data_IF_255514393710
#
_entry.id   IF_255514393710
#
_cell.length_a   1.000
_cell.length_b   1.000
_cell.length_c   1.000
_cell.angle_alpha   90.00
_cell.angle_beta   90.00
_cell.angle_gamma   90.00
#
_symmetry.space_group_name_H-M   'P 1'
#
loop_
_entity.id
_entity.type
_entity.pdbx_description
1 polymer ?
#
# COMPACT_ATOMS: atom_id res chain seq x y z
N UNK A 1 -2.37 11.79 18.08
CA UNK A 1 -3.58 10.43 18.20
C UNK A 1 -2.84 9.92 17.39
N UNK A 2 -2.98 8.52 17.24
CA UNK A 2 -2.36 7.24 16.64
C UNK A 2 -3.51 6.92 15.98
N UNK A 3 -3.57 7.22 14.76
CA UNK A 3 -5.22 6.24 13.65
C UNK A 3 -5.18 5.31 13.42
N UNK A 4 -4.50 4.47 14.21
CA UNK A 4 -4.26 2.86 14.06
C UNK A 4 -5.28 2.31 15.03
N UNK A 5 -5.17 2.85 16.32
CA UNK A 5 -5.98 2.62 17.76
C UNK A 5 -7.51 2.53 17.71
N UNK A 6 -8.56 2.90 16.88
CA UNK A 6 -9.74 2.53 16.55
C UNK A 6 -10.29 3.00 15.04
N UNK A 7 -11.20 2.68 15.16
CA UNK A 7 -12.44 2.71 14.10
C UNK A 7 -12.69 4.23 14.64
N UNK A 8 -12.78 5.65 14.05
CA UNK A 8 -13.18 6.76 13.85
C UNK A 8 -14.57 7.22 13.69
N UNK A 9 -15.32 5.94 13.11
CA UNK A 9 -16.33 6.02 12.26
C UNK A 9 -16.99 6.93 10.84
N UNK A 10 -15.70 7.70 10.59
CA UNK A 10 -15.25 8.53 9.81
C UNK A 10 -14.94 8.05 8.45
N UNK A 11 -15.63 8.42 7.23
CA UNK A 11 -15.62 7.56 5.96
C UNK A 11 -15.13 8.89 4.93
N UNK A 12 -14.51 7.75 3.84
CA UNK A 12 -14.28 8.67 3.07
C UNK A 12 -14.23 8.18 1.15
N UNK A 13 -14.35 8.70 0.50
CA UNK A 13 -14.87 8.83 -1.41
C UNK A 13 -13.02 8.54 -1.69
N UNK A 14 -12.23 8.91 -1.34
CA UNK A 14 -11.28 8.38 -1.89
C UNK A 14 -10.12 8.78 -0.55
N UNK A 15 -9.15 7.98 -0.33
CA UNK A 15 -8.14 7.41 0.20
C UNK A 15 -6.28 8.11 -0.39
N UNK A 16 -6.00 8.87 -0.71
CA UNK A 16 -4.41 9.39 -0.85
C UNK A 16 -3.49 9.12 0.17
N UNK A 17 -2.86 8.40 0.19
CA UNK A 17 -1.44 8.21 1.43
C UNK A 17 -0.26 7.79 0.77
N UNK A 18 0.57 7.99 1.70
CA UNK A 18 1.81 7.82 2.18
C UNK A 18 2.42 7.41 3.30
N UNK A 19 1.39 6.18 3.82
CA UNK A 19 1.94 5.68 5.61
C UNK A 19 3.56 5.87 5.65
N UNK A 20 3.52 6.12 6.94
CA UNK A 20 5.23 5.76 7.65
C UNK A 20 5.57 4.78 7.64
N UNK A 21 7.27 4.79 6.54
CA UNK A 21 7.86 3.09 6.47
C UNK A 21 8.13 3.25 7.78
N UNK A 22 7.53 1.64 8.25
CA UNK A 22 8.59 1.24 9.77
C UNK A 22 7.72 0.06 10.00
N UNK A 23 8.91 -1.19 10.05
CA UNK A 23 8.26 -2.51 10.22
C UNK A 23 7.24 -2.65 11.24
N UNK A 24 7.62 -2.74 12.32
CA UNK A 24 6.85 -2.35 13.88
C UNK A 24 6.23 -1.08 14.34
N UNK A 25 4.79 -1.26 14.74
CA UNK A 25 4.32 -0.15 16.14
C UNK A 25 5.01 -0.83 17.15
N UNK A 26 5.58 0.07 18.10
CA UNK A 26 6.14 -0.14 19.45
C UNK A 26 5.73 0.30 20.40
N UNK A 27 6.00 0.30 21.54
CA UNK A 27 5.87 1.39 22.60
C UNK A 27 7.11 1.50 23.46
N UNK A 28 7.06 2.45 23.98
CA UNK A 28 8.27 2.67 25.14
C UNK A 28 7.87 2.95 26.60
N UNK A 29 7.84 2.31 27.33
CA UNK A 29 7.56 2.14 28.58
C UNK A 29 9.08 2.12 29.78
N UNK A 30 9.38 2.93 30.70
CA UNK A 30 10.08 1.99 31.78
C UNK A 30 9.83 1.60 32.84
N UNK A 31 10.40 0.20 33.18
CA UNK A 31 10.29 -0.68 34.24
C UNK A 31 10.24 -0.28 35.38
N UNK A 32 10.13 -1.23 36.19
CA UNK A 32 10.14 -0.73 37.79
C UNK A 32 11.62 -0.46 38.23
N UNK A 33 12.57 -1.14 37.33
CA UNK A 33 14.35 -0.54 37.39
C UNK A 33 14.26 0.80 36.44
N UNK A 34 13.64 1.22 36.07
CA UNK A 34 14.05 2.30 35.58
C UNK A 34 14.25 2.68 33.71
N UNK A 35 14.96 1.36 33.68
CA UNK A 35 15.48 1.00 32.02
C UNK A 35 13.89 0.85 31.40
N UNK A 36 13.86 1.81 30.01
CA UNK A 36 13.54 1.67 29.14
C UNK A 36 13.19 0.51 28.12
N UNK A 37 12.18 -0.08 28.31
CA UNK A 37 11.45 -1.41 27.35
C UNK A 37 11.06 -0.57 26.24
N UNK A 38 10.79 -1.48 24.96
CA UNK A 38 10.02 -1.54 24.22
C UNK A 38 9.43 -2.86 23.59
N UNK A 39 8.26 -2.65 23.88
CA UNK A 39 7.30 -3.74 23.70
C UNK A 39 6.51 -3.64 21.67
N UNK A 40 6.38 -4.54 21.36
CA UNK A 40 5.38 -4.16 19.96
C UNK A 40 4.34 -3.88 20.42
N UNK A 41 3.46 -3.27 19.58
CA UNK A 41 2.26 -2.66 19.99
C UNK A 41 1.70 -3.40 18.59
N UNK A 42 0.73 -4.21 18.84
CA UNK A 42 -0.44 -5.29 18.41
C UNK A 42 -2.16 -4.29 18.47
N UNK A 43 -2.59 -3.99 17.55
CA UNK A 43 -3.93 -3.21 17.05
C UNK A 43 -4.70 -4.68 17.57
N UNK A 44 -5.71 -4.61 18.28
CA UNK A 44 -6.96 -5.57 18.41
C UNK A 44 -8.42 -4.86 18.03
N UNK A 45 -8.35 -4.78 16.39
CA UNK A 45 -9.57 -4.19 16.06
C UNK A 45 -10.39 -5.41 14.81
N UNK A 46 -11.52 -5.09 15.59
CA UNK A 46 -12.31 -5.94 15.05
C UNK A 46 -12.80 -6.00 13.78
N UNK A 47 -12.21 -4.78 13.13
CA UNK A 47 -12.69 -4.62 11.72
C UNK A 47 -11.22 -4.98 10.60
N UNK A 48 -10.22 -5.60 11.71
CA UNK A 48 -9.47 -5.87 11.12
C UNK A 48 -8.99 -7.77 10.83
N UNK A 49 -8.27 -7.49 9.85
CA UNK A 49 -8.43 -9.57 9.10
C UNK A 49 -7.62 -10.29 9.96
N UNK A 50 -6.88 -9.32 9.94
CA UNK A 50 -5.53 -10.16 11.14
C UNK A 50 -4.80 -9.08 12.29
N UNK A 51 -4.05 -9.62 13.52
CA UNK A 51 -3.48 -9.16 14.30
C UNK A 51 -2.28 -9.55 13.76
N UNK A 52 -0.93 -8.08 13.80
CA UNK A 52 0.43 -7.97 13.59
C UNK A 52 0.69 -6.82 14.01
N UNK A 53 1.71 -6.17 14.80
CA UNK A 53 2.45 -5.20 15.00
C UNK A 53 3.34 -4.25 13.40
N UNK A 54 3.27 -4.91 12.55
CA UNK A 54 3.44 -4.56 10.85
C UNK A 54 2.22 -3.50 11.33
N UNK A 55 3.15 -2.20 11.05
CA UNK A 55 2.70 -0.95 10.84
C UNK A 55 1.73 -0.65 9.37
N UNK A 56 2.73 -1.26 8.22
CA UNK A 56 2.24 -1.28 6.70
C UNK A 56 1.03 -2.17 6.73
N UNK A 57 1.12 -3.33 7.41
CA UNK A 57 -0.03 -4.25 6.89
C UNK A 57 -1.38 -3.50 7.70
N UNK A 58 -1.04 -3.05 9.06
CA UNK A 58 -2.15 -2.56 9.84
C UNK A 58 -2.88 -1.44 9.25
N UNK A 59 -2.02 -0.34 8.60
CA UNK A 59 -2.66 0.72 7.42
C UNK A 59 -3.70 0.69 6.46
N UNK A 60 -3.34 -0.61 6.23
CA UNK A 60 -3.67 -1.36 4.87
C UNK A 60 -5.04 -1.51 5.32
N UNK A 61 -5.16 -2.56 6.32
CA UNK A 61 -7.01 -2.66 7.22
C UNK A 61 -7.29 -1.75 7.61
N UNK A 62 -6.81 -0.67 7.85
CA UNK A 62 -7.40 0.77 8.34
C UNK A 62 -7.99 1.63 7.04
N UNK A 63 -7.54 1.57 5.91
CA UNK A 63 -7.75 2.23 5.17
C UNK A 63 -9.11 1.59 4.51
N UNK A 64 -8.95 0.24 4.28
CA UNK A 64 -9.77 0.06 3.94
C UNK A 64 -11.27 0.04 4.75
N UNK A 65 -11.17 0.48 6.16
CA UNK A 65 -12.17 0.49 7.12
C UNK A 65 -12.97 1.56 6.27
N UNK A 66 -12.21 2.60 6.34
CA UNK A 66 -12.52 4.22 6.58
C UNK A 66 -12.85 4.71 4.79
N UNK A 67 -12.61 4.01 3.93
CA UNK A 67 -13.34 3.60 2.41
C UNK A 67 -14.45 3.83 2.72
N UNK A 68 -15.68 4.42 1.68
CA UNK A 68 -16.84 4.00 1.79
C UNK A 68 -17.17 2.78 0.76
N UNK A 69 -18.08 2.58 0.31
CA UNK A 69 -18.37 1.80 -0.67
C UNK A 69 -18.48 2.31 -2.16
N UNK A 70 -17.75 1.49 -3.35
CA UNK A 70 -16.85 2.07 -4.45
C UNK A 70 -16.01 3.38 -3.49
N UNK A 71 -15.46 3.27 -2.69
CA UNK A 71 -14.70 4.41 -2.72
C UNK A 71 -13.35 4.16 -2.74
N UNK A 72 -12.48 4.78 -3.03
CA UNK A 72 -11.18 4.75 -3.67
C UNK A 72 -10.00 5.04 -3.43
N UNK A 73 -8.57 3.95 -3.14
CA UNK A 73 -7.64 4.19 -2.68
C UNK A 73 -6.57 4.11 -3.41
N UNK A 74 -5.52 4.90 -3.31
CA UNK A 74 -3.94 5.12 -3.45
C UNK A 74 -3.27 5.26 -2.18
N UNK A 75 -2.26 3.74 -2.39
CA UNK A 75 -1.70 3.48 -1.28
C UNK A 75 0.03 3.19 -1.58
N UNK A 76 0.74 4.27 -0.71
CA UNK A 76 2.21 3.97 -1.08
C UNK A 76 2.85 3.11 -0.10
N UNK A 77 2.78 1.95 -0.30
CA UNK A 77 3.43 0.29 0.15
C UNK A 77 5.02 0.32 -0.09
N UNK A 78 5.80 -0.12 1.29
CA UNK A 78 7.41 -0.85 0.67
C UNK A 78 6.62 -2.57 0.27
N UNK A 79 7.97 -2.91 -0.82
CA UNK A 79 8.05 -4.47 -1.13
C UNK A 79 7.04 -5.23 -0.29
N UNK A 80 8.14 -5.61 1.20
CA UNK A 80 7.77 -6.25 1.81
C UNK A 80 5.82 -6.82 2.03
N UNK A 81 5.40 -6.08 2.50
CA UNK A 81 4.10 -5.92 1.66
C UNK A 81 3.53 -7.41 1.04
N UNK A 82 3.78 -7.11 -0.16
CA UNK A 82 3.15 -7.86 -1.20
C UNK A 82 3.54 -9.31 -0.88
N UNK A 83 4.61 -9.69 -0.13
CA UNK A 83 5.34 -10.59 -0.57
C UNK A 83 5.60 -11.47 1.61
N UNK A 84 5.23 -10.39 2.58
CA UNK A 84 5.29 -11.16 3.78
C UNK A 84 4.14 -12.46 4.24
N UNK A 85 4.71 -13.15 4.98
CA UNK A 85 3.73 -14.30 5.55
C UNK A 85 2.82 -13.99 6.32
N UNK A 86 1.98 -15.47 6.93
CA UNK A 86 1.56 -15.30 8.10
C UNK A 86 0.23 -14.17 7.74
N UNK A 87 0.03 -13.07 8.92
CA UNK A 87 -0.77 -12.15 8.85
C UNK A 87 -0.94 -11.38 7.23
N UNK A 88 0.33 -11.24 6.88
CA UNK A 88 0.82 -10.45 5.60
C UNK A 88 -0.16 -11.28 4.48
N UNK A 89 -0.04 -12.71 4.60
CA UNK A 89 -1.18 -13.47 3.40
C UNK A 89 -2.81 -13.33 3.67
N UNK A 90 -3.22 -13.00 4.56
CA UNK A 90 -4.58 -13.12 5.24
C UNK A 90 -4.61 -11.89 4.71
N UNK A 91 -3.99 -10.99 5.15
CA UNK A 91 -4.17 -9.15 4.87
C UNK A 91 -4.38 -9.03 3.15
N UNK A 92 -3.41 -9.76 2.46
CA UNK A 92 -3.34 -9.55 0.69
C UNK A 92 -5.00 -10.74 0.25
N UNK A 93 -4.85 -11.38 0.89
CA UNK A 93 -6.23 -12.72 0.53
C UNK A 93 -7.44 -11.80 0.63
N UNK A 94 -7.60 -11.44 1.63
CA UNK A 94 -9.03 -10.42 2.22
C UNK A 94 -8.64 -9.31 0.82
N UNK A 95 -8.23 -8.38 1.22
CA UNK A 95 -8.06 -7.60 0.32
C UNK A 95 -8.60 -7.64 -1.14
N UNK A 96 -8.05 -8.90 -1.57
CA UNK A 96 -7.88 -9.31 -2.98
C UNK A 96 -10.06 -10.13 -3.16
N UNK A 97 -10.22 -10.45 -1.88
CA UNK A 97 -11.43 -11.12 -1.93
C UNK A 97 -12.66 -9.60 -2.03
N UNK A 98 -12.35 -8.69 -1.12
CA UNK A 98 -13.13 -7.54 -0.53
C UNK A 98 -13.32 -6.14 -1.46
N UNK A 99 -12.09 -6.06 -2.23
CA UNK A 99 -12.08 -5.12 -3.02
C UNK A 99 -11.13 -5.34 -4.49
N UNK A 100 -11.50 -4.50 -5.33
CA UNK A 100 -10.81 -4.84 -6.38
C UNK A 100 -9.69 -4.02 -6.52
N UNK A 101 -8.57 -5.03 -6.23
CA UNK A 101 -7.31 -4.43 -6.23
C UNK A 101 -6.65 -4.35 -7.84
N UNK A 102 -6.79 -3.09 -8.72
CA UNK A 102 -6.84 -3.13 -9.95
C UNK A 102 -5.48 -3.24 -11.04
N UNK A 103 -4.70 -2.19 -9.94
CA UNK A 103 -3.09 -1.83 -10.05
C UNK A 103 -2.36 -1.87 -9.22
N UNK A 104 -0.78 -1.90 -9.64
CA UNK A 104 0.22 -1.91 -8.60
C UNK A 104 1.21 -1.06 -9.44
N UNK A 105 1.71 -0.33 -9.08
CA UNK A 105 2.73 0.63 -9.74
C UNK A 105 3.78 0.51 -9.20
N UNK A 106 5.29 -0.27 -9.89
CA UNK A 106 6.28 -0.46 -8.87
C UNK A 106 7.08 0.83 -9.19
N UNK A 107 7.55 1.28 -8.37
CA UNK A 107 8.93 2.58 -7.91
C UNK A 107 9.65 2.30 -7.95
N UNK A 108 10.53 3.09 -9.00
CA UNK A 108 12.31 3.48 -8.80
C UNK A 108 12.83 3.35 -7.33
N UNK A 109 13.77 3.21 -7.10
CA UNK A 109 15.15 3.29 -5.51
C UNK A 109 15.03 4.66 -5.97
N UNK A 110 15.34 5.52 -4.80
CA UNK A 110 15.92 7.07 -4.84
C UNK A 110 15.08 8.33 -4.50
N UNK A 111 13.59 7.98 -4.72
CA UNK A 111 12.74 8.82 -4.54
C UNK A 111 12.59 9.27 -3.45
N UNK A 112 12.90 8.46 -2.68
CA UNK A 112 12.15 8.58 -1.02
C UNK A 112 13.85 8.84 -0.17
N UNK A 113 13.60 9.58 0.87
CA UNK A 113 14.40 10.31 1.68
C UNK A 113 15.66 8.72 2.64
N UNK A 114 14.59 7.76 2.55
CA UNK A 114 14.97 6.46 3.19
C UNK A 114 15.86 5.70 1.84
N UNK A 115 17.19 5.82 1.43
CA UNK A 115 17.36 5.33 0.84
C UNK A 115 17.79 3.67 0.50
N UNK A 116 17.35 3.30 -0.89
CA UNK A 116 17.17 1.64 -1.16
C UNK A 116 15.90 1.42 -0.63
N UNK A 117 15.10 1.90 -0.23
CA UNK A 117 13.82 1.47 0.08
C UNK A 117 12.87 1.37 -1.69
N UNK A 118 12.48 0.34 -1.75
CA UNK A 118 11.28 -0.31 -2.95
C UNK A 118 9.95 -0.07 -2.24
N UNK A 119 9.30 0.47 -3.03
CA UNK A 119 8.07 0.81 -2.78
C UNK A 119 7.07 0.75 -3.82
N UNK A 120 5.89 0.33 -3.85
CA UNK A 120 4.44 0.51 -4.91
C UNK A 120 3.62 1.49 -4.36
N UNK A 121 3.26 1.93 -5.42
CA UNK A 121 1.42 2.60 -4.95
C UNK A 121 0.18 1.14 -5.29
N UNK A 122 -0.29 0.90 -4.57
CA UNK A 122 -1.59 0.21 -4.75
C UNK A 122 -2.61 0.89 -4.97
N UNK A 123 -3.45 0.53 -6.08
CA UNK A 123 -4.83 0.97 -6.56
C UNK A 123 -6.05 0.20 -6.08
N UNK A 124 -6.94 0.51 -5.66
CA UNK A 124 -7.80 -0.41 -4.99
C UNK A 124 -9.15 0.47 -4.82
N UNK A 125 -10.32 -0.09 -5.06
CA UNK A 125 -11.56 0.29 -4.72
C UNK A 125 -12.35 -0.63 -3.99
N UNK A 126 -12.82 0.01 -2.70
CA UNK A 126 -13.76 -0.47 -1.91
C UNK A 126 -14.97 -0.99 -2.29
N UNK A 127 -15.14 -2.94 -1.72
CA UNK A 127 -16.36 -3.18 -2.76
C UNK A 127 -17.41 -3.56 -1.73
N UNK A 128 -18.74 -3.73 -2.39
CA UNK A 128 -19.88 -4.72 -1.44
C UNK A 128 -19.29 -5.80 -1.10
N UNK A 129 -19.84 -6.18 -0.18
CA UNK A 129 -19.94 -7.88 0.38
C UNK A 129 -20.36 -9.21 -1.06
N UNK A 130 -19.47 -9.89 -1.21
CA UNK A 130 -19.50 -10.82 -2.02
C UNK A 130 -19.45 -12.34 -1.44
N UNK A 131 -19.94 -13.22 -2.49
CA UNK A 131 -19.41 -14.50 -2.25
C UNK A 131 -18.36 -14.73 -3.08
N UNK A 132 -17.90 -14.25 -4.47
CA UNK A 132 -16.99 -14.16 -5.74
C UNK A 132 -16.00 -12.92 -5.11
N UNK A 133 -15.04 -13.23 -5.07
CA UNK A 133 -13.10 -12.09 -5.16
C UNK A 133 -13.98 -11.13 -5.88
N UNK A 134 -13.53 -9.86 -5.59
CA UNK A 134 -13.93 -8.64 -6.65
C UNK A 134 -12.49 -8.56 -7.13
N UNK A 135 -11.29 -8.95 -6.66
CA UNK A 135 -10.37 -8.56 -7.91
C UNK A 135 -10.34 -10.16 -8.59
N UNK A 136 -10.08 -9.68 -10.16
CA UNK A 136 -9.84 -11.01 -11.09
C UNK A 136 -8.82 -10.51 -11.84
N UNK A 137 -8.06 -9.16 -11.93
CA UNK A 137 -6.89 -9.24 -12.89
C UNK A 137 -6.19 -7.87 -11.73
N UNK A 138 -4.94 -8.09 -11.81
CA UNK A 138 -3.96 -7.27 -11.29
C UNK A 138 -3.10 -6.49 -12.35
N UNK A 139 -2.86 -5.64 -12.86
CA UNK A 139 -1.82 -4.51 -13.86
C UNK A 139 -0.60 -4.47 -12.76
N UNK A 140 0.00 -4.46 -13.40
CA UNK A 140 1.83 -4.03 -12.71
C UNK A 140 2.45 -3.41 -13.83
N UNK A 141 2.06 -2.15 -13.29
CA UNK A 141 3.30 -1.16 -14.23
C UNK A 141 4.41 -1.27 -13.55
N UNK A 142 5.64 -1.62 -14.04
CA UNK A 142 7.14 -1.83 -13.62
C UNK A 142 8.06 -0.41 -13.96
N UNK A 143 7.58 0.28 -13.11
CA UNK A 143 8.49 1.71 -13.01
C UNK A 143 10.26 1.34 -12.48
N UNK A 144 10.85 0.71 -12.25
CA UNK A 144 12.12 0.13 -11.89
C UNK A 144 12.58 0.19 -13.38
N UNK A 145 12.64 0.79 -14.21
CA UNK A 145 13.64 0.89 -15.22
C UNK A 145 15.03 1.20 -15.32
N UNK A 146 15.44 1.82 -16.13
CA UNK A 146 17.07 1.97 -15.80
C UNK A 146 16.89 3.68 -15.89
N UNK A 147 16.18 4.02 -15.30
CA UNK A 147 15.86 5.51 -14.89
C UNK A 147 16.50 6.03 -13.52
N UNK A 148 17.69 6.27 -13.20
CA UNK A 148 18.17 6.45 -11.45
C UNK A 148 17.60 7.80 -11.68
N UNK A 149 16.48 7.92 -10.22
CA UNK A 149 16.28 8.80 -9.42
C UNK A 149 16.82 9.30 -8.62
N UNK A 150 16.69 10.59 -8.08
CA UNK A 150 17.76 11.13 -6.71
C UNK A 150 16.67 11.98 -6.32
N UNK A 151 17.05 12.17 -5.24
CA UNK A 151 15.65 13.61 -4.49
C UNK A 151 16.60 14.89 -5.10
N UNK A 152 17.69 15.07 -5.67
CA UNK A 152 18.26 16.47 -5.75
C UNK A 152 18.71 16.75 -6.98
N UNK A 153 19.32 15.91 -7.44
CA UNK A 153 20.10 15.64 -9.00
C UNK A 153 19.40 15.30 -9.78
N UNK A 154 18.16 14.50 -9.83
CA UNK A 154 17.25 13.81 -10.86
C UNK A 154 16.00 13.27 -10.67
N UNK A 155 14.97 14.08 -9.39
CA UNK A 155 14.00 14.38 -9.20
C UNK A 155 13.36 13.65 -9.80
N UNK A 156 11.99 12.70 -9.38
CA UNK A 156 10.80 11.92 -10.34
C UNK A 156 10.29 13.62 -10.69
N UNK A 157 9.45 13.38 -11.70
CA UNK A 157 8.40 14.75 -12.09
C UNK A 157 7.40 14.15 -12.77
N UNK A 158 6.45 14.98 -12.62
CA UNK A 158 5.29 14.58 -13.07
C UNK A 158 5.10 13.46 -14.89
N UNK A 159 5.98 14.65 -15.93
CA UNK A 159 6.30 14.31 -16.55
C UNK A 159 6.94 12.83 -16.96
N UNK A 160 7.90 12.41 -16.25
CA UNK A 160 8.23 10.79 -15.76
C UNK A 160 7.28 10.11 -15.55
N UNK A 161 5.60 10.24 -15.41
CA UNK A 161 4.90 9.63 -15.10
C UNK A 161 3.73 9.60 -16.02
N UNK A 162 4.33 10.20 -17.49
CA UNK A 162 3.05 10.39 -18.48
C UNK A 162 3.08 8.67 -19.21
N UNK A 163 3.94 7.79 -19.36
CA UNK A 163 3.28 6.75 -19.87
C UNK A 163 2.44 5.48 -18.91
N UNK A 164 2.95 6.01 -17.51
CA UNK A 164 2.17 4.93 -16.30
C UNK A 164 0.60 5.79 -16.29
N UNK A 165 0.47 6.96 -16.96
CA UNK A 165 -0.68 7.33 -16.74
C UNK A 165 -1.91 6.86 -17.96
N UNK A 166 -0.85 6.94 -19.19
CA UNK A 166 -1.49 6.30 -20.42
C UNK A 166 -1.89 4.90 -20.53
N UNK A 167 -0.96 4.29 -19.46
CA UNK A 167 -1.31 2.97 -19.86
C UNK A 167 -2.38 2.13 -18.50
N UNK A 168 -2.22 3.07 -17.68
CA UNK A 168 -3.08 3.48 -16.42
C UNK A 168 -4.67 3.36 -16.94
N UNK A 169 -5.26 4.72 -18.01
CA UNK A 169 -6.20 4.48 -18.74
C UNK A 169 -7.35 4.68 -17.54
N UNK A 170 -7.46 5.78 -16.82
CA UNK A 170 -8.69 6.16 -16.05
C UNK A 170 -10.03 6.02 -16.24
N UNK A 171 -10.51 6.53 -17.38
CA UNK A 171 -11.59 6.41 -18.10
C UNK A 171 -12.51 4.73 -18.45
N UNK A 172 -11.13 3.90 -18.90
CA UNK A 172 -11.55 2.73 -19.38
C UNK A 172 -10.51 1.53 -18.86
N UNK A 173 -10.59 1.61 -17.63
CA UNK A 173 -9.19 0.32 -17.63
C UNK A 173 -9.33 -1.13 -18.12
N UNK A 174 -10.70 -1.18 -18.28
CA UNK A 174 -11.11 -2.59 -18.66
C UNK A 174 -10.56 -2.45 -20.15
N UNK A 175 -10.05 -1.54 -20.68
CA UNK A 175 -9.42 -1.54 -22.11
C UNK A 175 -8.01 -1.96 -22.05
N UNK A 176 -7.34 -1.68 -20.77
CA UNK A 176 -5.82 -1.85 -20.99
C UNK A 176 -5.31 -3.02 -21.76
N UNK A 177 -3.96 -2.81 -22.18
CA UNK A 177 -3.51 -3.65 -22.92
C UNK A 177 -1.54 -3.98 -22.01
N UNK A 178 -1.43 -5.67 -22.22
CA UNK A 178 0.01 -5.29 -21.70
C UNK A 178 0.92 -4.81 -23.10
N UNK A 179 1.91 -3.70 -22.39
CA UNK A 179 3.02 -3.46 -22.87
C UNK A 179 4.35 -3.86 -22.21
N UNK A 180 4.99 -4.31 -23.76
CA UNK A 180 6.23 -4.76 -23.13
C UNK A 180 6.90 -3.89 -23.66
N UNK A 181 8.10 -3.57 -22.89
CA UNK A 181 9.45 -2.49 -23.49
C UNK A 181 11.10 -3.36 -23.39
N UNK A 182 11.66 -3.48 -23.87
CA UNK A 182 12.71 -4.32 -23.97
C UNK A 182 14.05 -3.64 -22.75
N UNK A 183 13.35 -2.63 -22.16
CA UNK A 183 14.40 -1.95 -21.22
C UNK A 183 13.88 -1.88 -20.05
N UNK A 184 12.55 -2.56 -19.78
CA UNK A 184 11.42 -2.99 -18.82
C UNK A 184 12.03 -4.25 -18.04
N UNK A 185 12.91 -5.11 -18.77
CA UNK A 185 13.15 -6.58 -18.59
C UNK A 185 14.14 -6.49 -18.21
N UNK A 186 15.03 -7.06 -16.92
CA UNK A 186 16.26 -7.21 -16.27
C UNK A 186 16.87 -7.93 -17.00
#
# INVERSE_FOLDING_TARGET
ADSLVADTGQRADYVLTNPPFGKKSSMTFTNEEGEQEREDLTYNRQDFWATTSNKQLNFVQHIRTILKTDGQAAVVLPDNVLFEGGAGETIRKKLLETTDLHTILRLPTGIFYAQGVKANVIFFDNKPASKDPWTKEVWIYDFRTNVHFTLKKNPLNFEDLQDFISCYNPENRHLRKETWHPESNP
#
